data_IF_394894819802
#
_entry.id   IF_394894819802
#
_cell.length_a   1.000
_cell.length_b   1.000
_cell.length_c   1.000
_cell.angle_alpha   90.00
_cell.angle_beta   90.00
_cell.angle_gamma   90.00
#
_symmetry.space_group_name_H-M   'P 1'
#
loop_
_entity.id
_entity.type
_entity.pdbx_description
1 polymer ?
#
# COMPACT_ATOMS: atom_id res chain seq x y z
N UNK A 1 45.11 -8.82 -6.55
CA UNK A 1 44.64 -7.54 -6.84
C UNK A 1 43.43 -7.32 -8.65
N UNK A 2 42.56 -7.51 -8.19
CA UNK A 2 41.89 -7.53 -9.39
C UNK A 2 40.09 -8.51 -8.96
N UNK A 3 39.72 -7.37 -8.22
CA UNK A 3 38.13 -7.45 -7.78
C UNK A 3 36.93 -6.53 -7.98
N UNK A 4 37.89 -5.51 -8.87
CA UNK A 4 36.86 -4.34 -9.05
C UNK A 4 36.06 -4.23 -9.86
N UNK A 5 35.83 -4.67 -10.99
CA UNK A 5 34.71 -4.55 -11.83
C UNK A 5 33.37 -5.25 -12.37
N UNK A 6 33.14 -5.65 -11.26
CA UNK A 6 31.13 -5.72 -11.94
C UNK A 6 30.02 -5.76 -10.74
N UNK A 7 30.72 -4.58 -9.91
CA UNK A 7 29.55 -4.37 -9.38
C UNK A 7 28.37 -2.86 -9.43
N UNK A 8 28.30 -2.82 -10.76
CA UNK A 8 27.15 -1.78 -11.20
C UNK A 8 26.75 -2.33 -12.34
N UNK A 9 25.38 -3.86 -11.66
CA UNK A 9 25.15 -4.41 -12.14
C UNK A 9 23.75 -5.45 -11.06
N UNK A 10 24.60 -5.13 -10.41
CA UNK A 10 23.82 -6.28 -8.85
C UNK A 10 22.66 -5.41 -8.16
N UNK A 11 21.22 -5.51 -8.34
CA UNK A 11 20.15 -4.90 -7.55
C UNK A 11 19.89 -5.38 -6.06
N UNK A 12 19.96 -4.94 -5.14
CA UNK A 12 20.10 -4.98 -4.03
C UNK A 12 18.83 -6.38 -3.95
N UNK A 13 18.88 -7.38 -3.00
CA UNK A 13 18.12 -8.64 -3.33
C UNK A 13 17.40 -8.18 -1.80
N UNK A 14 15.82 -9.36 -1.83
CA UNK A 14 15.21 -8.52 -0.86
C UNK A 14 15.78 -8.65 0.44
N UNK A 15 16.32 -9.40 1.20
CA UNK A 15 17.00 -9.35 2.33
C UNK A 15 17.81 -8.44 2.56
N UNK A 16 18.27 -7.76 1.50
CA UNK A 16 19.20 -6.43 1.80
C UNK A 16 17.93 -5.25 1.85
N UNK A 17 17.15 -5.57 1.57
CA UNK A 17 15.85 -4.41 1.34
C UNK A 17 15.00 -4.43 2.57
N UNK A 18 14.95 -5.51 3.11
CA UNK A 18 14.62 -6.11 4.57
C UNK A 18 15.09 -5.43 5.47
N UNK A 19 16.41 -5.88 5.82
CA UNK A 19 17.36 -5.05 6.43
C UNK A 19 17.64 -4.23 7.00
N UNK A 20 17.39 -3.12 5.64
CA UNK A 20 17.54 -1.78 4.99
C UNK A 20 16.23 -0.80 6.04
N UNK A 21 14.94 -1.51 5.81
CA UNK A 21 13.44 -1.35 6.44
C UNK A 21 13.79 -1.41 8.21
N UNK A 22 14.10 -2.69 8.39
CA UNK A 22 14.32 -3.01 10.00
C UNK A 22 15.35 -2.21 10.61
N UNK A 23 16.26 -1.87 9.79
CA UNK A 23 17.27 -0.91 10.61
C UNK A 23 16.56 0.65 10.96
N UNK A 24 15.44 1.16 10.20
CA UNK A 24 15.08 2.15 10.53
C UNK A 24 14.69 2.47 11.59
N UNK A 25 14.12 0.87 12.45
CA UNK A 25 13.90 1.31 14.25
C UNK A 25 14.94 0.93 14.87
N UNK A 26 16.37 1.16 14.91
CA UNK A 26 17.25 1.59 15.80
C UNK A 26 18.75 0.78 15.44
N UNK A 27 19.47 0.90 14.32
CA UNK A 27 20.93 0.20 14.58
C UNK A 27 21.21 0.30 12.63
N UNK A 28 21.98 1.38 12.55
CA UNK A 28 22.50 1.08 11.24
C UNK A 28 23.86 0.32 11.33
N UNK A 29 23.72 -0.77 10.75
CA UNK A 29 25.26 -1.46 10.50
C UNK A 29 26.11 -1.24 9.23
N UNK A 30 27.20 -1.65 9.21
CA UNK A 30 27.42 -1.37 8.07
C UNK A 30 27.27 -1.85 6.71
N UNK A 31 26.34 -2.65 6.94
CA UNK A 31 25.72 -3.50 5.75
C UNK A 31 24.51 -2.31 4.95
N UNK A 32 23.99 -1.88 6.02
CA UNK A 32 23.02 -0.74 6.00
C UNK A 32 23.47 0.34 5.71
N UNK A 33 24.96 1.14 5.35
CA UNK A 33 25.66 2.01 4.92
C UNK A 33 26.00 1.37 3.90
N UNK A 34 26.20 0.43 3.46
CA UNK A 34 26.39 -0.43 1.67
C UNK A 34 25.32 0.29 1.31
N UNK A 35 24.41 -0.54 1.65
CA UNK A 35 23.39 -0.59 0.73
C UNK A 35 22.17 1.01 0.39
N UNK A 36 22.61 1.74 1.44
CA UNK A 36 22.44 3.02 1.28
C UNK A 36 22.77 4.03 0.40
N UNK A 37 24.15 3.43 0.25
CA UNK A 37 24.74 4.49 -1.03
C UNK A 37 24.45 3.58 -2.18
N UNK A 38 24.09 2.43 -2.14
CA UNK A 38 23.45 1.52 -3.24
C UNK A 38 22.49 2.38 -3.86
N UNK A 39 21.16 3.05 -3.08
CA UNK A 39 19.79 3.40 -3.02
C UNK A 39 19.97 4.77 -3.81
N UNK A 40 21.05 5.50 -3.30
CA UNK A 40 21.89 6.81 -4.09
C UNK A 40 22.31 6.43 -5.47
N UNK A 41 22.89 5.52 -5.98
CA UNK A 41 23.12 5.41 -7.26
C UNK A 41 22.44 4.40 -8.17
N UNK A 42 21.16 3.55 -7.48
CA UNK A 42 20.40 2.83 -8.32
C UNK A 42 18.97 3.15 -8.37
N UNK A 43 18.44 4.24 -9.23
CA UNK A 43 16.89 4.40 -8.94
C UNK A 43 15.72 3.23 -9.07
N UNK A 44 16.32 2.18 -9.54
CA UNK A 44 15.16 1.02 -9.90
C UNK A 44 15.31 0.30 -8.33
N UNK A 45 16.11 0.23 -7.55
CA UNK A 45 15.87 -0.32 -6.11
C UNK A 45 15.68 0.73 -4.91
N UNK A 46 15.46 2.01 -5.56
CA UNK A 46 15.39 3.18 -4.48
C UNK A 46 13.77 3.10 -4.76
N UNK A 47 13.11 2.99 -6.13
CA UNK A 47 11.48 2.99 -6.34
C UNK A 47 10.81 1.36 -5.78
N UNK A 48 11.77 0.54 -5.58
CA UNK A 48 11.19 -0.63 -4.79
C UNK A 48 11.01 -0.58 -3.28
N UNK A 49 12.34 0.06 -2.86
CA UNK A 49 12.20 0.49 -1.47
C UNK A 49 11.27 1.78 -0.26
N UNK A 50 10.84 2.88 -1.69
CA UNK A 50 9.73 3.76 -1.36
C UNK A 50 8.86 2.89 -1.68
N UNK A 51 8.07 2.13 -2.57
CA UNK A 51 7.05 1.20 -3.23
C UNK A 51 6.94 0.13 -1.25
N UNK A 52 8.01 0.09 -0.90
CA UNK A 52 7.66 -1.39 0.21
C UNK A 52 7.37 -0.26 1.18
N UNK A 53 8.24 1.04 1.58
CA UNK A 53 7.73 2.18 2.63
C UNK A 53 5.69 2.73 2.38
N UNK A 54 5.78 2.73 1.48
CA UNK A 54 4.19 2.98 1.37
C UNK A 54 3.34 1.61 1.85
N UNK A 55 3.67 0.79 1.34
CA UNK A 55 3.01 -0.37 2.30
C UNK A 55 3.38 -0.49 3.56
N UNK A 56 4.23 -0.11 3.97
CA UNK A 56 4.67 -0.13 5.66
C UNK A 56 4.09 1.36 6.60
N UNK A 57 4.03 1.85 5.18
CA UNK A 57 3.31 3.28 5.90
C UNK A 57 1.39 3.33 5.70
N UNK A 58 1.09 2.50 5.13
CA UNK A 58 -0.04 1.84 4.96
C UNK A 58 -0.67 0.77 6.08
N UNK A 59 -0.10 -0.19 6.37
CA UNK A 59 -0.35 -0.73 7.35
C UNK A 59 0.11 -0.04 9.14
N UNK A 60 0.61 0.49 8.77
CA UNK A 60 1.01 1.63 10.30
C UNK A 60 -0.60 2.57 10.08
N UNK A 61 -1.12 3.15 9.56
CA UNK A 61 -2.03 3.79 9.74
C UNK A 61 -3.76 2.59 9.42
N UNK A 62 -3.65 1.60 9.04
CA UNK A 62 -4.60 0.79 9.97
C UNK A 62 -4.89 0.18 11.24
N UNK A 63 -5.94 1.25 11.69
CA UNK A 63 -6.37 1.01 13.31
C UNK A 63 -5.88 -0.30 13.40
N UNK A 64 -4.62 0.34 14.47
CA UNK A 64 -4.39 -1.46 14.93
C UNK A 64 -5.76 -1.54 15.86
N UNK A 65 -6.22 -3.04 15.54
CA UNK A 65 -6.95 -3.49 16.28
C UNK A 65 -6.74 -4.25 17.15
N UNK A 66 -7.01 -2.98 18.28
CA UNK A 66 -6.79 -3.09 19.41
C UNK A 66 -7.93 -4.31 20.15
N UNK A 67 -7.83 -5.40 20.31
CA UNK A 67 -8.63 -6.64 20.52
C UNK A 67 -9.64 -5.93 21.64
N UNK A 68 -10.78 -6.21 21.41
CA UNK A 68 -11.52 -6.12 22.58
C UNK A 68 -11.24 -6.57 23.81
N UNK A 69 -11.52 -5.45 25.19
CA UNK A 69 -10.60 -5.47 26.27
C UNK A 69 -10.44 -6.85 26.61
N UNK A 70 -11.21 -8.03 26.91
CA UNK A 70 -11.19 -8.83 27.08
C UNK A 70 -10.51 -10.41 26.02
N UNK A 71 -10.11 -9.94 25.15
CA UNK A 71 -9.56 -10.82 24.17
C UNK A 71 -8.39 -10.98 24.63
N UNK A 72 -7.57 -10.46 25.45
CA UNK A 72 -6.15 -10.76 25.97
C UNK A 72 -6.46 -11.88 27.41
N UNK A 73 -7.74 -11.60 28.13
CA UNK A 73 -8.41 -12.23 28.95
C UNK A 73 -8.74 -13.46 28.82
N UNK A 74 -9.47 -14.11 27.92
CA UNK A 74 -9.98 -15.13 27.10
C UNK A 74 -8.76 -16.05 26.25
N UNK A 75 -7.95 -14.94 26.15
CA UNK A 75 -6.49 -16.34 25.55
C UNK A 75 -5.90 -16.29 26.46
N UNK A 76 -5.62 -15.65 27.65
CA UNK A 76 -5.11 -15.73 29.08
C UNK A 76 -6.02 -16.61 30.34
N UNK A 77 -6.87 -16.89 29.92
CA UNK A 77 -7.59 -17.73 30.59
C UNK A 77 -7.61 -19.21 29.98
N UNK A 78 -7.21 -19.34 28.84
CA UNK A 78 -7.34 -20.82 28.28
C UNK A 78 -5.79 -21.32 28.70
N UNK A 79 -5.05 -20.22 28.78
CA UNK A 79 -3.70 -21.33 29.03
C UNK A 79 -3.31 -20.89 30.17
N UNK A 80 -3.16 -21.77 30.62
CA UNK A 80 -2.62 -22.25 31.79
C UNK A 80 -1.50 -21.90 32.42
N UNK A 81 -0.79 -20.64 32.61
CA UNK A 81 0.51 -20.50 32.69
C UNK A 81 0.55 -20.23 34.38
N UNK A 82 1.67 -21.07 34.53
CA UNK A 82 2.13 -21.20 36.12
C UNK A 82 2.80 -20.01 36.60
N UNK A 83 1.77 -19.28 37.35
CA UNK A 83 2.13 -18.21 38.89
C UNK A 83 2.41 -16.78 38.53
N UNK A 84 1.66 -16.00 38.30
CA UNK A 84 2.36 -14.79 38.83
C UNK A 84 2.83 -13.73 39.85
N UNK A 85 3.97 -12.78 39.13
CA UNK A 85 4.21 -11.89 40.20
C UNK A 85 3.77 -10.68 39.75
N UNK A 86 2.82 -10.03 40.47
CA UNK A 86 2.13 -8.85 39.56
C UNK A 86 3.14 -7.49 40.06
N UNK A 87 2.43 -6.05 39.26
CA UNK A 87 2.56 -5.16 39.94
C UNK A 87 3.83 -4.04 39.77
N UNK A 88 3.30 -2.58 39.13
CA UNK A 88 4.42 -2.33 38.75
C UNK A 88 5.35 -1.69 38.36
N UNK A 89 5.31 -0.92 37.35
CA UNK A 89 6.60 -0.43 36.57
C UNK A 89 6.33 0.92 35.36
N UNK A 90 5.74 2.34 36.26
CA UNK A 90 6.31 3.47 35.18
C UNK A 90 7.42 3.44 35.48
N UNK A 91 8.28 2.75 36.01
CA UNK A 91 9.94 3.77 36.30
C UNK A 91 11.41 2.67 35.67
N UNK A 92 10.76 1.90 34.28
CA UNK A 92 11.66 1.05 33.80
C UNK A 92 12.89 1.69 32.46
N UNK A 93 12.54 3.30 32.65
CA UNK A 93 12.74 3.61 31.40
C UNK A 93 14.59 4.00 31.70
N UNK A 94 14.82 4.31 33.37
CA UNK A 94 16.40 4.57 33.52
C UNK A 94 16.73 3.35 33.99
N UNK A 95 16.80 1.85 34.61
CA UNK A 95 17.49 0.99 34.60
C UNK A 95 17.45 0.00 33.54
N UNK A 96 17.28 0.22 32.33
CA UNK A 96 17.79 0.11 30.81
C UNK A 96 18.69 0.27 30.62
N UNK A 97 18.89 2.11 30.67
CA UNK A 97 20.48 2.84 30.30
C UNK A 97 21.89 2.27 31.30
N UNK A 98 21.04 2.12 32.32
CA UNK A 98 22.79 1.99 33.31
C UNK A 98 23.05 0.09 33.34
N UNK A 99 22.03 -0.31 32.54
CA UNK A 99 22.17 -2.19 32.43
C UNK A 99 23.08 -2.37 31.25
N UNK A 100 23.11 -1.40 30.43
CA UNK A 100 23.52 -0.92 29.37
C UNK A 100 25.25 -1.00 29.38
N UNK A 101 26.08 0.19 30.18
CA UNK A 101 27.18 0.34 30.65
C UNK A 101 28.02 -0.08 31.51
N UNK A 102 27.13 -1.38 31.97
CA UNK A 102 27.84 -2.09 33.44
C UNK A 102 28.28 -3.45 33.25
N UNK A 103 28.65 -3.74 31.63
CA UNK A 103 29.34 -5.09 31.25
C UNK A 103 28.88 -6.19 31.91
N UNK A 104 27.67 -6.70 33.17
CA UNK A 104 27.15 -7.95 34.22
C UNK A 104 25.92 -8.16 32.68
N UNK A 105 25.82 -8.64 31.77
CA UNK A 105 24.95 -9.54 30.78
C UNK A 105 25.07 -10.77 31.01
N UNK A 106 25.91 -11.20 31.93
CA UNK A 106 25.97 -12.83 31.85
C UNK A 106 25.06 -13.62 32.38
N UNK A 107 24.16 -12.61 33.35
CA UNK A 107 22.59 -13.74 33.64
C UNK A 107 21.66 -13.30 33.00
N UNK A 108 21.57 -12.45 31.81
CA UNK A 108 19.89 -12.35 30.86
C UNK A 108 19.90 -13.54 30.20
N UNK A 109 19.18 -14.52 30.47
CA UNK A 109 18.68 -15.84 29.85
C UNK A 109 18.14 -15.32 28.84
N UNK A 110 17.56 -15.88 27.76
CA UNK A 110 16.74 -15.68 26.69
C UNK A 110 15.45 -16.22 26.93
N UNK A 111 14.50 -14.93 26.70
CA UNK A 111 13.24 -14.89 27.08
C UNK A 111 12.50 -16.62 26.29
N UNK A 112 11.35 -17.22 26.83
CA UNK A 112 10.74 -18.51 26.57
C UNK A 112 10.20 -18.37 25.20
N UNK A 113 9.71 -17.24 24.72
CA UNK A 113 9.25 -16.90 23.46
C UNK A 113 10.63 -16.82 22.53
N UNK A 114 11.86 -16.58 22.71
CA UNK A 114 13.05 -16.65 21.62
C UNK A 114 13.47 -18.37 21.76
N UNK A 115 13.56 -19.11 23.01
CA UNK A 115 13.62 -20.25 22.98
C UNK A 115 12.81 -21.07 22.31
N UNK A 116 11.40 -20.72 22.31
CA UNK A 116 10.66 -21.29 21.45
C UNK A 116 10.48 -21.02 20.02
N UNK A 117 11.16 -19.85 19.57
CA UNK A 117 10.60 -19.72 18.10
C UNK A 117 12.47 -20.28 17.95
N UNK A 118 13.32 -20.50 18.57
CA UNK A 118 14.59 -21.24 18.42
C UNK A 118 14.60 -22.42 18.26
N UNK A 119 13.53 -23.60 18.84
CA UNK A 119 12.92 -24.89 18.46
C UNK A 119 12.06 -25.20 17.29
N UNK A 120 11.22 -24.09 17.06
CA UNK A 120 10.56 -24.09 15.95
C UNK A 120 11.21 -23.43 14.64
N UNK A 121 12.56 -23.17 14.58
CA UNK A 121 13.33 -22.63 13.42
C UNK A 121 12.33 -21.47 12.86
N UNK A 122 11.56 -21.04 13.69
CA UNK A 122 11.23 -19.60 13.08
C UNK A 122 12.35 -18.11 13.28
N UNK A 123 13.01 -18.31 14.25
CA UNK A 123 13.77 -17.16 14.12
C UNK A 123 14.89 -16.76 13.06
N UNK A 124 15.27 -15.18 12.62
CA UNK A 124 15.99 -14.92 11.70
C UNK A 124 17.01 -15.43 11.58
N UNK A 125 17.98 -15.65 10.87
CA UNK A 125 18.84 -16.96 10.59
C UNK A 125 20.12 -15.60 11.06
N UNK A 126 19.92 -14.73 11.76
CA UNK A 126 20.76 -13.50 12.30
C UNK A 126 20.62 -13.55 13.86
N UNK A 127 19.67 -13.86 14.22
CA UNK A 127 19.23 -13.97 15.45
C UNK A 127 19.63 -15.13 16.06
N UNK A 128 19.07 -16.67 15.27
CA UNK A 128 19.52 -17.53 15.41
C UNK A 128 20.68 -17.85 16.26
N UNK A 129 21.60 -17.95 14.90
CA UNK A 129 22.97 -17.63 15.38
C UNK A 129 23.57 -17.24 16.70
N UNK A 130 23.02 -15.96 17.08
CA UNK A 130 23.13 -15.47 18.54
C UNK A 130 22.73 -16.30 19.47
N UNK A 131 21.61 -16.85 19.27
CA UNK A 131 20.70 -17.62 20.24
C UNK A 131 21.69 -18.84 20.47
N UNK A 132 21.63 -19.41 19.27
CA UNK A 132 22.67 -20.89 19.62
C UNK A 132 23.74 -20.64 20.50
N UNK A 133 24.42 -19.79 19.87
CA UNK A 133 25.85 -19.57 20.76
C UNK A 133 25.96 -19.11 22.67
N UNK A 134 24.68 -18.32 22.52
CA UNK A 134 24.29 -17.95 24.35
C UNK A 134 24.06 -19.56 24.46
N UNK A 135 23.22 -20.16 23.84
CA UNK A 135 22.49 -21.66 24.39
C UNK A 135 23.73 -22.70 24.65
N UNK A 136 24.79 -22.52 23.66
CA UNK A 136 25.94 -23.22 23.78
C UNK A 136 26.80 -23.07 25.09
N UNK A 137 26.92 -21.88 25.84
CA UNK A 137 27.41 -21.21 26.96
C UNK A 137 26.65 -21.40 28.25
N UNK A 138 25.15 -21.64 28.35
CA UNK A 138 24.33 -21.21 29.61
C UNK A 138 23.50 -22.67 29.54
N UNK A 139 24.08 -22.93 30.75
CA UNK A 139 22.97 -24.42 30.69
C UNK A 139 21.67 -24.34 31.08
N UNK A 140 21.30 -23.63 32.04
CA UNK A 140 19.83 -23.48 31.71
C UNK A 140 18.73 -22.68 30.35
N UNK A 141 19.49 -22.09 29.60
CA UNK A 141 18.96 -21.91 28.74
C UNK A 141 18.84 -23.40 27.66
N UNK A 142 19.94 -23.91 27.56
CA UNK A 142 20.47 -24.90 26.82
C UNK A 142 19.03 -26.11 27.74
N UNK A 143 18.75 -26.45 28.90
CA UNK A 143 17.69 -27.37 29.17
C UNK A 143 16.57 -26.67 28.91
N UNK A 144 16.27 -25.62 29.03
CA UNK A 144 14.64 -25.15 28.62
C UNK A 144 14.78 -25.17 27.19
N UNK A 145 15.52 -25.16 26.27
CA UNK A 145 15.64 -25.60 25.07
C UNK A 145 15.53 -26.94 24.43
N UNK A 146 15.96 -27.88 24.93
CA UNK A 146 15.99 -29.32 25.27
C UNK A 146 14.37 -29.50 25.52
N UNK A 147 14.12 -28.79 26.53
CA UNK A 147 11.95 -29.29 26.78
C UNK A 147 11.81 -28.66 26.09
N UNK A 148 11.40 -27.62 25.30
CA UNK A 148 10.81 -27.04 24.01
C UNK A 148 10.75 -27.89 22.51
N UNK A 149 12.07 -28.50 22.22
CA UNK A 149 12.33 -29.53 21.63
C UNK A 149 11.62 -30.77 21.79
N UNK A 150 11.30 -31.26 22.86
CA UNK A 150 10.98 -32.42 22.93
C UNK A 150 9.65 -32.57 23.75
N UNK A 151 8.97 -31.20 24.02
CA UNK A 151 7.55 -30.98 23.42
C UNK A 151 7.00 -31.00 22.15
N UNK A 152 7.86 -29.88 21.23
CA UNK A 152 7.57 -30.33 19.79
C UNK A 152 7.53 -31.42 19.33
N UNK A 153 9.01 -32.39 19.19
CA UNK A 153 8.50 -34.07 18.92
C UNK A 153 7.74 -34.31 19.47
N UNK A 154 7.02 -34.31 20.72
CA UNK A 154 5.89 -35.21 21.45
C UNK A 154 4.32 -34.95 19.99
N UNK A 155 4.43 -33.20 20.00
CA UNK A 155 3.30 -32.60 19.07
C UNK A 155 3.17 -33.24 17.64
N UNK A 156 4.75 -32.89 17.02
CA UNK A 156 4.93 -34.14 15.69
C UNK A 156 4.34 -35.58 15.91
N UNK A 157 4.84 -35.55 16.91
CA UNK A 157 4.11 -37.65 17.15
C UNK A 157 2.67 -37.73 17.25
N UNK A 158 1.77 -36.47 17.28
CA UNK A 158 0.12 -36.78 17.52
C UNK A 158 -0.13 -37.35 15.90
N UNK A 159 -0.90 -38.11 16.33
CA UNK A 159 -1.36 -39.04 14.90
C UNK A 159 -2.20 -37.50 13.98
N UNK A 160 -1.70 -37.69 12.71
CA UNK A 160 -2.13 -36.39 11.95
C UNK A 160 -3.55 -36.72 11.74
N UNK A 161 -4.51 -36.18 12.23
CA UNK A 161 -6.20 -35.98 11.73
C UNK A 161 -6.09 -35.70 10.64
N UNK A 162 -6.54 -36.80 9.59
CA UNK A 162 -7.37 -35.96 8.25
C UNK A 162 -8.08 -35.04 7.91
N UNK A 163 -8.61 -33.98 7.57
CA UNK A 163 -9.77 -33.22 8.32
C UNK A 163 -10.76 -34.09 7.26
N UNK A 164 -12.34 -34.10 7.82
CA UNK A 164 -13.24 -34.40 7.06
C UNK A 164 -13.26 -33.84 5.28
N UNK A 165 -14.16 -34.56 4.63
CA UNK A 165 -13.93 -34.07 3.51
C UNK A 165 -15.10 -33.18 3.48
N UNK A 166 -14.25 -31.90 2.44
CA UNK A 166 -15.15 -30.17 2.61
C UNK A 166 -14.44 -29.83 2.85
N UNK A 167 -13.75 -29.57 4.02
CA UNK A 167 -13.21 -28.83 5.06
C UNK A 167 -12.35 -27.63 4.58
N UNK A 168 -11.32 -27.91 3.32
CA UNK A 168 -10.75 -26.58 2.96
C UNK A 168 -11.40 -25.96 2.04
N UNK A 169 -12.49 -26.75 1.01
CA UNK A 169 -13.81 -25.61 1.10
C UNK A 169 -14.30 -24.92 1.59
N UNK A 170 -14.92 -25.20 2.96
CA UNK A 170 -15.51 -24.56 3.91
C UNK A 170 -14.98 -23.35 4.29
N UNK A 171 -13.31 -23.92 4.63
CA UNK A 171 -12.46 -22.98 5.26
C UNK A 171 -12.06 -21.45 4.03
N UNK A 172 -12.59 -22.09 2.71
CA UNK A 172 -11.71 -20.62 1.68
C UNK A 172 -13.03 -20.30 1.57
N UNK A 173 -14.37 -20.89 1.61
CA UNK A 173 -15.39 -19.98 1.54
C UNK A 173 -15.64 -18.63 2.49
N UNK A 174 -15.66 -19.10 3.50
CA UNK A 174 -15.27 -17.77 5.19
C UNK A 174 -13.88 -17.56 4.47
N UNK A 175 -13.19 -18.19 4.28
CA UNK A 175 -12.18 -16.72 3.35
C UNK A 175 -12.06 -15.63 3.03
N UNK A 176 -13.06 -16.16 1.54
CA UNK A 176 -13.37 -15.30 0.58
C UNK A 176 -14.41 -14.42 1.38
N UNK A 177 -15.59 -14.65 2.36
CA UNK A 177 -16.60 -13.68 2.68
C UNK A 177 -15.74 -13.10 3.43
N UNK A 178 -14.79 -13.28 3.84
CA UNK A 178 -14.18 -11.96 5.29
C UNK A 178 -12.95 -11.23 4.31
N UNK A 179 -12.21 -11.65 2.86
CA UNK A 179 -12.04 -10.90 2.35
C UNK A 179 -13.02 -10.08 1.47
N UNK A 180 -13.85 -10.23 0.90
CA UNK A 180 -14.77 -9.75 0.47
C UNK A 180 -15.30 -8.53 1.42
N UNK A 181 -15.82 -9.12 2.55
CA UNK A 181 -15.75 -7.99 3.51
C UNK A 181 -14.90 -6.61 3.81
N UNK A 182 -13.59 -7.16 3.80
CA UNK A 182 -12.12 -6.00 3.91
C UNK A 182 -11.98 -5.41 3.04
N UNK A 183 -12.61 -5.83 1.62
CA UNK A 183 -12.36 -5.01 0.19
C UNK A 183 -13.28 -4.50 -0.01
N UNK A 184 -14.76 -4.65 0.30
CA UNK A 184 -15.97 -3.79 0.25
C UNK A 184 -15.85 -2.37 1.43
N UNK A 185 -15.24 -2.47 2.58
CA UNK A 185 -14.96 -0.98 3.28
C UNK A 185 -13.95 -0.71 2.85
N UNK A 186 -12.86 -1.31 2.34
CA UNK A 186 -11.79 -0.29 1.71
C UNK A 186 -12.08 0.16 0.44
N UNK A 187 -12.74 -0.09 -0.51
CA UNK A 187 -13.09 0.19 -1.78
C UNK A 187 -14.02 1.69 -1.44
N UNK A 188 -15.17 1.40 -0.69
CA UNK A 188 -16.09 2.54 -0.22
C UNK A 188 -14.86 4.04 0.68
N UNK A 189 -13.91 3.68 1.42
CA UNK A 189 -13.03 4.49 2.00
C UNK A 189 -12.29 5.31 1.00
N UNK A 190 -11.62 4.09 -0.12
CA UNK A 190 -10.85 4.99 -1.35
C UNK A 190 -11.42 6.02 -2.32
N UNK A 191 -12.80 5.73 -2.29
CA UNK A 191 -13.20 6.57 -3.07
C UNK A 191 -13.46 7.83 -2.63
N UNK A 192 -13.25 8.24 -1.27
CA UNK A 192 -13.56 9.26 -0.79
C UNK A 192 -11.93 9.98 -0.43
N UNK A 193 -10.96 9.17 -0.64
CA UNK A 193 -9.84 9.79 -0.51
C UNK A 193 -9.00 10.72 -1.79
N UNK A 194 -9.93 10.07 -2.67
CA UNK A 194 -9.61 10.75 -3.97
C UNK A 194 -10.04 12.22 -4.00
N UNK A 195 -10.64 13.07 -3.10
CA UNK A 195 -11.02 14.03 -2.86
C UNK A 195 -10.31 14.72 -1.94
N UNK A 196 -9.83 15.90 -2.57
CA UNK A 196 -9.24 16.40 -1.41
C UNK A 196 -9.53 17.47 -0.59
N UNK A 197 -9.33 16.44 0.62
CA UNK A 197 -9.16 16.93 2.03
C UNK A 197 -9.02 18.65 2.40
N UNK A 198 -8.13 19.22 1.73
CA UNK A 198 -8.01 20.24 1.95
C UNK A 198 -8.16 21.48 0.69
N UNK A 199 -8.89 22.44 1.53
CA UNK A 199 -9.19 23.71 0.43
C UNK A 199 -7.86 24.19 -0.50
N UNK A 200 -7.12 23.79 -0.26
CA UNK A 200 -5.43 24.02 -0.89
C UNK A 200 -5.42 23.15 -2.00
N UNK A 201 -6.04 21.94 -1.63
CA UNK A 201 -6.04 20.69 -2.97
C UNK A 201 -7.17 21.02 -3.75
N UNK A 202 -7.90 21.44 -3.58
CA UNK A 202 -9.29 21.87 -4.41
C UNK A 202 -8.80 23.11 -6.05
N UNK A 203 -7.81 23.52 -5.07
CA UNK A 203 -7.08 25.35 -6.03
C UNK A 203 -5.96 24.47 -6.81
N UNK A 204 -5.27 23.84 -6.34
CA UNK A 204 -4.28 22.82 -7.14
C UNK A 204 -5.52 21.86 -8.64
N UNK A 205 -6.41 20.87 -7.98
CA UNK A 205 -7.17 20.42 -8.40
C UNK A 205 -7.38 21.53 -9.71
N UNK A 206 -8.57 22.56 -9.39
CA UNK A 206 -9.33 23.17 -10.49
C UNK A 206 -8.04 24.31 -11.57
N UNK A 207 -6.60 24.29 -10.30
CA UNK A 207 -5.82 24.92 -11.61
C UNK A 207 -5.29 24.20 -12.64
N UNK A 208 -5.31 22.74 -12.29
CA UNK A 208 -4.77 21.76 -13.14
C UNK A 208 -6.02 21.49 -14.69
N UNK A 209 -7.14 21.72 -13.88
CA UNK A 209 -8.31 21.78 -14.97
C UNK A 209 -8.40 22.81 -15.62
N UNK A 210 -8.19 23.88 -15.34
CA UNK A 210 -8.25 25.36 -16.07
C UNK A 210 -7.01 25.92 -17.26
N UNK A 211 -5.77 24.84 -17.16
CA UNK A 211 -4.45 25.14 -17.50
C UNK A 211 -4.64 24.96 -19.28
N UNK A 212 -5.49 23.97 -19.74
CA UNK A 212 -5.98 23.55 -21.05
C UNK A 212 -7.05 24.75 -21.72
N UNK A 213 -8.21 24.71 -20.92
CA UNK A 213 -8.92 26.28 -21.62
C UNK A 213 -8.25 27.41 -21.84
N UNK A 214 -7.44 28.22 -20.40
CA UNK A 214 -6.47 29.45 -20.96
C UNK A 214 -5.27 28.95 -21.67
N UNK A 215 -4.74 27.84 -22.03
CA UNK A 215 -3.89 27.87 -23.30
C UNK A 215 -4.73 27.59 -24.75
N UNK A 216 -6.20 27.05 -24.73
CA UNK A 216 -7.12 26.62 -26.02
C UNK A 216 -8.04 28.58 -26.09
N UNK A 217 -7.79 29.39 -25.24
CA UNK A 217 -8.37 30.72 -25.38
C UNK A 217 -7.07 31.51 -25.90
N UNK A 218 -5.74 31.58 -25.45
CA UNK A 218 -4.50 31.94 -25.63
C UNK A 218 -4.22 31.97 -27.42
N UNK A 219 -4.76 30.48 -27.63
CA UNK A 219 -4.35 30.14 -28.77
C UNK A 219 -5.45 30.43 -29.87
N UNK A 220 -6.58 30.60 -29.65
CA UNK A 220 -7.80 31.22 -30.27
C UNK A 220 -7.54 32.55 -30.82
N UNK A 221 -6.95 33.45 -29.29
CA UNK A 221 -6.87 35.16 -29.63
C UNK A 221 -5.53 35.03 -30.42
N UNK A 222 -4.49 34.31 -30.89
CA UNK A 222 -3.40 34.68 -31.50
C UNK A 222 -3.88 33.90 -32.49
N UNK A 223 -4.82 32.98 -33.10
CA UNK A 223 -5.43 33.18 -34.53
C UNK A 223 -5.60 34.19 -35.56
N UNK A 224 -7.07 35.03 -34.14
CA UNK A 224 -7.62 36.10 -34.52
C UNK A 224 -6.42 36.81 -35.36
N UNK A 225 -5.18 37.01 -34.83
CA UNK A 225 -4.54 38.36 -35.24
C UNK A 225 -3.90 37.90 -36.60
N UNK A 226 -4.49 36.69 -37.14
CA UNK A 226 -3.60 36.38 -38.38
C UNK A 226 -4.13 36.42 -39.75
N UNK A 227 -4.26 37.90 -40.61
CA UNK A 227 -5.42 38.27 -41.51
C UNK A 227 -5.21 37.13 -42.40
N UNK A 228 -4.63 36.22 -42.76
CA UNK A 228 -4.54 35.44 -44.07
C UNK A 228 -5.53 33.61 -44.06
N UNK A 229 -5.87 33.92 -42.53
CA UNK A 229 -6.89 32.17 -41.97
C UNK A 229 -7.88 33.17 -42.28
N UNK A 230 -8.49 32.06 -43.72
CA UNK A 230 -9.84 32.35 -44.06
C UNK A 230 -10.47 31.26 -43.01
N UNK A 231 -12.16 31.54 -42.52
CA UNK A 231 -12.34 30.82 -41.36
C UNK A 231 -12.85 29.61 -41.91
N UNK A 232 -13.14 29.42 -43.48
CA UNK A 232 -12.94 27.77 -43.56
C UNK A 232 -11.90 27.32 -43.65
N UNK A 233 -10.62 27.85 -43.61
CA UNK A 233 -9.52 26.78 -43.17
C UNK A 233 -9.33 26.37 -41.86
N UNK A 234 -9.95 27.33 -41.15
CA UNK A 234 -9.39 27.00 -39.26
C UNK A 234 -10.16 26.34 -38.94
N UNK A 235 -11.82 26.17 -39.20
CA UNK A 235 -12.35 24.96 -39.25
C UNK A 235 -12.14 23.97 -39.23
N UNK A 236 -11.63 22.81 -40.89
CA UNK A 236 -10.60 22.17 -40.89
C UNK A 236 -9.55 21.68 -40.96
N UNK A 237 -8.70 22.62 -40.10
CA UNK A 237 -7.72 22.45 -39.42
C UNK A 237 -8.16 21.90 -38.52
N UNK A 238 -9.00 22.83 -37.31
CA UNK A 238 -9.90 22.19 -36.14
C UNK A 238 -9.75 20.79 -35.46
N UNK A 239 -10.82 21.13 -36.66
CA UNK A 239 -11.52 19.20 -36.93
C UNK A 239 -10.70 18.21 -37.34
N UNK A 240 -9.49 18.93 -37.36
CA UNK A 240 -8.67 17.21 -38.25
C UNK A 240 -7.38 17.57 -36.92
N UNK A 241 -7.54 18.30 -35.88
CA UNK A 241 -6.49 18.51 -34.83
C UNK A 241 -7.75 18.00 -33.70
N UNK A 242 -9.01 18.38 -33.55
CA UNK A 242 -9.74 17.57 -32.23
C UNK A 242 -9.73 15.85 -33.06
N UNK A 243 -9.89 15.52 -34.16
CA UNK A 243 -9.95 13.83 -34.65
C UNK A 243 -8.54 13.57 -34.24
N UNK A 244 -7.39 13.98 -34.33
CA UNK A 244 -6.15 13.61 -33.29
C UNK A 244 -5.93 13.83 -32.23
N UNK A 245 -6.36 14.90 -31.44
CA UNK A 245 -6.82 14.72 -30.25
C UNK A 245 -7.27 13.88 -29.33
N UNK A 246 -8.32 13.34 -29.94
CA UNK A 246 -9.51 11.98 -29.54
C UNK A 246 -8.53 10.81 -30.00
N UNK A 247 -8.06 10.34 -31.08
CA UNK A 247 -7.81 9.39 -31.21
C UNK A 247 -6.43 9.35 -30.23
N UNK A 248 -5.48 9.70 -29.73
CA UNK A 248 -3.97 10.37 -28.97
C UNK A 248 -5.18 10.26 -26.99
N UNK A 249 -6.02 10.79 -27.18
CA UNK A 249 -6.88 10.41 -25.89
C UNK A 249 -7.28 8.98 -25.66
N UNK A 250 -7.73 8.34 -26.92
CA UNK A 250 -8.65 7.69 -26.53
C UNK A 250 -7.69 5.94 -26.58
N UNK A 251 -6.15 6.18 -27.15
CA UNK A 251 -5.23 5.32 -27.43
C UNK A 251 -4.72 5.30 -25.90
N UNK A 252 -3.96 6.69 -25.22
CA UNK A 252 -3.79 6.47 -23.72
C UNK A 252 -4.78 6.23 -22.70
N UNK A 253 -6.24 6.42 -22.90
CA UNK A 253 -7.21 6.29 -21.98
C UNK A 253 -7.19 4.39 -22.09
N UNK A 254 -7.05 3.82 -23.36
CA UNK A 254 -6.94 2.91 -23.83
C UNK A 254 -5.40 1.89 -22.54
N UNK A 255 -4.70 2.73 -22.88
CA UNK A 255 -3.60 1.86 -22.21
C UNK A 255 -3.48 1.95 -20.96
N UNK A 256 -4.33 3.14 -20.42
CA UNK A 256 -3.91 2.95 -19.16
C UNK A 256 -5.15 2.34 -18.28
N UNK A 257 -6.40 1.73 -18.84
CA UNK A 257 -7.25 0.54 -18.58
C UNK A 257 -6.32 -0.48 -18.68
N UNK A 258 -6.02 -1.02 -19.40
CA UNK A 258 -5.01 -2.29 -19.40
C UNK A 258 -3.95 -2.38 -18.37
N UNK A 259 -3.18 -1.21 -18.08
CA UNK A 259 -2.48 -1.16 -17.17
C UNK A 259 -3.21 -1.63 -16.06
N UNK A 260 -4.38 -0.97 -15.90
CA UNK A 260 -4.99 -1.23 -14.65
C UNK A 260 -5.74 -1.93 -14.15
N UNK A 261 -5.60 -2.91 -13.14
CA UNK A 261 -6.48 -4.59 -12.86
C UNK A 261 -8.21 -4.25 -12.87
N UNK A 262 -8.74 -2.32 -13.54
CA UNK A 262 -9.67 -2.26 -14.24
C UNK A 262 -10.02 -2.77 -15.15
N UNK A 263 -9.17 -3.16 -16.03
CA UNK A 263 -8.89 -3.92 -17.87
C UNK A 263 -9.80 -5.22 -17.35
N UNK A 264 -9.30 -5.94 -16.50
CA UNK A 264 -10.23 -7.37 -16.45
C UNK A 264 -11.59 -7.21 -15.84
N UNK A 265 -11.87 -6.04 -15.07
CA UNK A 265 -13.28 -6.48 -14.57
C UNK A 265 -14.63 -5.36 -15.69
N UNK A 266 -13.51 -4.36 -16.49
CA UNK A 266 -14.38 -3.80 -17.40
C UNK A 266 -14.29 -5.24 -18.54
N UNK A 267 -13.75 -6.03 -18.98
CA UNK A 267 -13.83 -7.03 -19.69
C UNK A 267 -14.72 -7.95 -19.00
N UNK A 268 -14.76 -8.50 -18.32
CA UNK A 268 -16.16 -9.49 -17.58
C UNK A 268 -17.48 -8.57 -17.49
N UNK A 269 -17.53 -7.25 -17.35
CA UNK A 269 -18.96 -6.33 -17.25
C UNK A 269 -18.89 -6.25 -18.91
N UNK A 270 -18.24 -6.01 -19.91
CA UNK A 270 -18.80 -6.06 -21.45
C UNK A 270 -19.01 -7.48 -22.04
N UNK A 271 -18.73 -8.91 -21.41
CA UNK A 271 -18.66 -9.99 -21.38
C UNK A 271 -20.33 -10.11 -21.00
N UNK A 272 -21.14 -9.82 -19.43
CA UNK A 272 -21.89 -9.67 -19.20
C UNK A 272 -22.83 -9.30 -20.37
N UNK A 273 -22.34 -7.89 -20.87
CA UNK A 273 -23.55 -7.02 -21.26
C UNK A 273 -23.76 -7.41 -22.92
N UNK A 274 -23.06 -8.42 -23.17
CA UNK A 274 -23.12 -8.52 -24.48
C UNK A 274 -23.76 -9.95 -24.75
N UNK A 275 -23.84 -11.01 -23.49
CA UNK A 275 -24.79 -12.46 -22.94
C UNK A 275 -26.18 -11.51 -22.69
N UNK A 276 -26.25 -10.21 -22.60
CA UNK A 276 -27.60 -10.12 -22.19
C UNK A 276 -28.04 -8.54 -23.22
N UNK A 277 -28.60 -8.63 -24.48
CA UNK A 277 -29.09 -7.76 -25.09
C UNK A 277 -29.91 -6.24 -24.53
N UNK A 278 -30.59 -7.08 -23.40
CA UNK A 278 -31.75 -5.93 -22.89
C UNK A 278 -30.90 -4.81 -21.76
N UNK A 279 -29.88 -5.44 -20.95
CA UNK A 279 -28.80 -4.46 -20.32
C UNK A 279 -27.80 -3.86 -21.06
N UNK A 280 -27.52 -4.10 -22.55
CA UNK A 280 -26.80 -3.10 -23.72
C UNK A 280 -27.59 -1.89 -23.63
N UNK A 281 -28.77 -2.41 -24.01
CA UNK A 281 -29.88 -0.91 -24.55
C UNK A 281 -29.89 0.38 -23.14
N UNK A 282 -29.93 -0.84 -22.15
CA UNK A 282 -30.65 -0.29 -20.88
C UNK A 282 -28.82 0.64 -20.29
N UNK A 283 -28.03 0.68 -20.89
CA UNK A 283 -26.72 0.69 -20.30
C UNK A 283 -26.01 2.16 -21.19
N UNK A 284 -26.99 1.76 -22.38
CA UNK A 284 -26.89 2.82 -23.28
C UNK A 284 -27.31 3.92 -23.58
N UNK A 285 -28.75 3.90 -22.89
CA UNK A 285 -29.59 4.89 -22.40
C UNK A 285 -28.87 5.55 -21.40
N UNK A 286 -28.66 5.12 -20.61
CA UNK A 286 -28.19 5.37 -19.34
C UNK A 286 -26.67 6.63 -18.97
N UNK A 287 -25.89 6.32 -20.41
CA UNK A 287 -25.02 6.36 -20.60
C UNK A 287 -25.61 8.19 -21.28
N UNK A 288 -26.27 7.69 -22.23
CA UNK A 288 -26.34 8.91 -23.00
C UNK A 288 -27.30 9.82 -22.33
N UNK A 289 -28.32 9.51 -21.35
CA UNK A 289 -28.95 10.29 -20.26
C UNK A 289 -27.97 10.87 -19.63
N UNK A 290 -26.68 10.49 -19.08
CA UNK A 290 -25.46 11.18 -18.03
C UNK A 290 -24.86 11.80 -19.11
N UNK A 291 -24.73 11.77 -20.30
CA UNK A 291 -24.36 12.58 -20.89
C UNK A 291 -24.44 13.84 -21.33
N UNK A 292 -25.80 13.71 -21.88
CA UNK A 292 -27.02 15.05 -21.75
C UNK A 292 -27.29 15.49 -20.50
N UNK A 293 -27.06 14.93 -19.53
CA UNK A 293 -27.26 15.74 -17.94
C UNK A 293 -25.87 16.34 -17.84
N UNK A 294 -25.18 16.13 -17.98
CA UNK A 294 -23.45 16.62 -18.02
C UNK A 294 -23.79 18.04 -18.77
N UNK A 295 -24.17 18.12 -19.97
CA UNK A 295 -24.04 18.97 -20.92
C UNK A 295 -25.29 20.04 -20.61
N UNK A 296 -25.87 19.50 -20.54
CA UNK A 296 -26.88 20.65 -19.36
C UNK A 296 -26.66 21.03 -18.45
N UNK A 297 -25.82 20.57 -17.63
CA UNK A 297 -25.14 21.10 -16.11
C UNK A 297 -24.09 22.40 -16.50
N UNK A 298 -23.38 21.65 -18.04
CA UNK A 298 -22.29 23.14 -18.20
C UNK A 298 -22.71 23.69 -18.45
N UNK A 299 -24.09 24.01 -19.35
CA UNK A 299 -24.57 24.71 -20.40
C UNK A 299 -25.16 25.89 -19.46
N UNK A 300 -25.72 25.58 -18.06
CA UNK A 300 -26.54 26.00 -17.02
C UNK A 300 -25.13 27.05 -16.36
N UNK A 301 -24.10 26.37 -16.25
CA UNK A 301 -22.95 27.19 -15.57
C UNK A 301 -22.19 27.91 -16.60
N UNK A 302 -22.32 28.33 -17.66
CA UNK A 302 -21.51 28.68 -18.65
C UNK A 302 -22.76 30.12 -19.12
N UNK A 303 -23.80 29.42 -19.02
CA UNK A 303 -24.49 30.48 -19.61
C UNK A 303 -24.54 31.78 -18.28
N UNK A 304 -24.75 32.84 -18.64
CA UNK A 304 -25.03 34.13 -17.49
C UNK A 304 -23.81 35.12 -17.21
N UNK A 305 -22.50 35.14 -17.53
CA UNK A 305 -21.85 35.89 -16.51
C UNK A 305 -23.22 37.17 -15.80
N UNK A 306 -23.34 37.03 -14.73
CA UNK A 306 -24.22 38.30 -14.25
C UNK A 306 -23.24 39.63 -14.35
N UNK A 307 -23.46 40.27 -15.77
CA UNK A 307 -22.81 41.71 -15.65
C UNK A 307 -23.28 42.56 -14.30
N UNK A 308 -22.91 42.45 -13.21
CA UNK A 308 -23.30 42.89 -11.85
C UNK A 308 -22.93 44.77 -12.41
N UNK A 309 -23.95 45.33 -13.08
CA UNK A 309 -24.01 47.15 -13.65
C UNK A 309 -23.77 47.21 -12.37
N UNK A 310 -22.64 47.55 -11.71
CA UNK A 310 -22.36 48.42 -10.14
C UNK A 310 -22.84 50.06 -10.68
N UNK A 311 -24.43 50.64 -11.15
CA UNK A 311 -23.95 51.73 -11.00
C UNK A 311 -22.89 52.90 -10.24
N UNK A 312 -22.40 53.07 -10.51
CA UNK A 312 -21.66 54.21 -10.75
C UNK A 312 -22.70 55.65 -9.63
N UNK A 313 -23.28 55.76 -9.25
CA UNK A 313 -24.07 56.97 -8.49
C UNK A 313 -22.77 58.07 -7.88
N UNK A 314 -22.65 59.10 -8.95
CA UNK A 314 -21.60 60.35 -8.71
C UNK A 314 -23.23 61.23 -7.38
#
# INVERSE_FOLDING_TARGET
MNSDRSSYGRHLDDDAIQGLLDAAEGRADAETRSARRHLADCPACQGRVDAWREVFGELGRLRRFSPPGRFAERVLSEIDLPGEASSSSRAWSWVRLRRWLTGRAADAHLSGRRLQALADGALPRKRAILAKAHVATCGDCETRLAGWRRLIATLEALPSFAPAAGFAERVMARWREVAEEATGRGQAAQRWRLLPRSPRGWVLAGTLTSMPVAAFAAVAAFLSTVPQLTTGGLVTYLWWQARDALSAFGSSLLAAVMQSGAAFRAYSLAEYLIASPTTAVAAAAGFTTLMLSSIWVLHRNIGFPRFALRHVYN
#
